data_IF_017237024280
#
_entry.id   IF_017237024280
#
_cell.length_a   1.000
_cell.length_b   1.000
_cell.length_c   1.000
_cell.angle_alpha   90.00
_cell.angle_beta   90.00
_cell.angle_gamma   90.00
#
_symmetry.space_group_name_H-M   'P 1'
#
loop_
_entity.id
_entity.type
_entity.pdbx_description
1 polymer ?
#
# COMPACT_ATOMS: atom_id res chain seq x y z
N UNK A 1 29.19 -9.60 -73.02
CA UNK A 1 28.73 -9.64 -72.25
C UNK A 1 26.95 -9.94 -73.12
N UNK A 2 26.37 -10.11 -73.04
CA UNK A 2 25.14 -10.20 -73.75
C UNK A 2 23.81 -9.70 -72.99
N UNK A 3 23.09 -8.50 -74.33
CA UNK A 3 21.87 -7.75 -73.74
C UNK A 3 21.52 -8.65 -72.79
N UNK A 4 21.00 -9.67 -72.99
CA UNK A 4 20.45 -10.71 -71.80
C UNK A 4 20.37 -11.09 -70.63
N UNK A 5 21.66 -11.05 -70.60
CA UNK A 5 22.09 -11.30 -69.17
C UNK A 5 22.53 -10.26 -68.10
N UNK A 6 22.56 -9.10 -68.84
CA UNK A 6 22.39 -7.84 -68.02
C UNK A 6 20.71 -7.81 -67.34
N UNK A 7 19.74 -7.70 -68.31
CA UNK A 7 18.65 -7.62 -68.59
C UNK A 7 18.42 -9.04 -67.30
N UNK A 8 18.90 -10.08 -67.44
CA UNK A 8 18.39 -11.28 -65.82
C UNK A 8 19.19 -10.38 -64.81
N UNK A 9 20.34 -10.23 -64.39
CA UNK A 9 21.04 -9.88 -63.72
C UNK A 9 20.36 -8.43 -63.01
N UNK A 10 19.77 -7.64 -64.05
CA UNK A 10 18.78 -6.39 -63.34
C UNK A 10 17.76 -6.74 -62.58
N UNK A 11 16.98 -7.83 -63.53
CA UNK A 11 15.33 -8.51 -62.77
C UNK A 11 15.87 -9.09 -61.54
N UNK A 12 16.50 -9.69 -62.04
CA UNK A 12 17.47 -10.69 -60.39
C UNK A 12 17.41 -9.70 -58.98
N UNK A 13 18.51 -8.51 -59.50
CA UNK A 13 18.48 -7.59 -58.32
C UNK A 13 17.45 -6.22 -58.15
N UNK A 14 16.19 -6.37 -59.05
CA UNK A 14 15.12 -5.95 -58.59
C UNK A 14 14.03 -6.26 -57.61
N UNK A 15 14.32 -8.27 -58.07
CA UNK A 15 13.35 -8.58 -57.22
C UNK A 15 14.35 -8.91 -55.59
N UNK A 16 15.34 -9.67 -55.64
CA UNK A 16 16.13 -8.88 -54.62
C UNK A 16 15.66 -7.80 -53.53
N UNK A 17 15.99 -6.47 -54.21
CA UNK A 17 15.71 -5.64 -53.34
C UNK A 17 14.24 -5.03 -52.72
N UNK A 18 13.71 -5.93 -53.82
CA UNK A 18 11.70 -5.97 -53.09
C UNK A 18 11.86 -6.69 -52.14
N UNK A 19 12.50 -7.47 -51.92
CA UNK A 19 12.16 -8.67 -50.41
C UNK A 19 13.03 -8.24 -49.43
N UNK A 20 13.57 -7.26 -49.27
CA UNK A 20 14.40 -6.72 -48.04
C UNK A 20 13.49 -5.45 -46.98
N UNK A 21 12.35 -6.32 -46.85
CA UNK A 21 11.43 -5.94 -45.91
C UNK A 21 11.97 -6.02 -44.86
N UNK A 22 12.75 -4.87 -44.35
CA UNK A 22 13.00 -4.83 -42.64
C UNK A 22 11.21 -4.66 -41.81
N UNK A 23 11.27 -5.54 -40.77
CA UNK A 23 10.21 -4.95 -39.82
C UNK A 23 10.67 -3.91 -39.03
N UNK A 24 9.28 -2.50 -39.51
CA UNK A 24 9.02 -1.57 -38.92
C UNK A 24 9.02 -1.44 -37.53
N UNK A 25 9.96 -0.95 -36.89
CA UNK A 25 10.07 -1.27 -35.82
C UNK A 25 8.78 0.31 -35.21
N UNK A 26 7.77 0.06 -34.83
CA UNK A 26 6.30 0.43 -34.07
C UNK A 26 6.74 1.50 -33.08
N UNK A 27 8.07 1.56 -32.83
CA UNK A 27 8.02 2.71 -31.52
C UNK A 27 8.06 2.44 -29.85
N UNK A 28 7.78 2.68 -28.83
CA UNK A 28 7.16 2.01 -27.39
C UNK A 28 5.83 2.62 -27.82
N UNK A 29 5.03 1.56 -27.65
CA UNK A 29 3.49 1.38 -27.62
C UNK A 29 3.19 2.56 -26.62
N UNK A 30 2.73 3.67 -26.89
CA UNK A 30 2.13 4.44 -25.14
C UNK A 30 0.72 3.54 -24.53
N UNK A 31 1.09 3.30 -22.98
CA UNK A 31 0.55 2.78 -22.90
C UNK A 31 -0.96 3.78 -22.02
N UNK A 32 -2.00 3.72 -22.58
CA UNK A 32 -3.14 4.88 -21.78
C UNK A 32 -3.83 4.33 -21.44
N UNK A 33 -4.02 4.73 -19.56
CA UNK A 33 -5.10 4.11 -19.34
C UNK A 33 -6.23 4.84 -19.22
N UNK A 34 -7.06 3.42 -19.29
CA UNK A 34 -8.73 3.50 -19.68
C UNK A 34 -9.37 4.55 -18.06
N UNK A 35 -9.12 4.38 -17.00
CA UNK A 35 -9.20 5.08 -15.87
C UNK A 35 -8.40 6.60 -15.61
N UNK A 36 -8.92 7.41 -14.50
CA UNK A 36 -8.76 8.28 -13.87
C UNK A 36 -7.76 7.90 -13.03
N UNK A 37 -7.07 8.81 -11.88
CA UNK A 37 -6.54 8.41 -10.65
C UNK A 37 -7.78 9.04 -9.56
N UNK A 38 -8.04 9.71 -9.82
CA UNK A 38 -9.68 10.13 -9.11
C UNK A 38 -10.54 8.79 -8.73
N UNK A 39 -10.73 8.05 -9.90
CA UNK A 39 -11.54 6.33 -9.97
C UNK A 39 -10.98 5.39 -9.74
N UNK A 40 -10.00 5.73 -9.56
CA UNK A 40 -8.48 4.40 -8.88
C UNK A 40 -8.75 4.50 -7.44
N UNK A 41 -8.58 5.57 -6.95
CA UNK A 41 -8.04 6.03 -5.36
C UNK A 41 -9.45 5.02 -4.54
N UNK A 42 -10.93 5.70 -4.48
CA UNK A 42 -11.83 5.04 -3.63
C UNK A 42 -11.83 3.11 -4.24
N UNK A 43 -11.48 2.82 -5.26
CA UNK A 43 -11.29 1.62 -5.41
C UNK A 43 -9.83 0.71 -4.61
N UNK A 44 -8.98 1.40 -4.65
CA UNK A 44 -7.76 0.80 -3.97
C UNK A 44 -7.86 0.93 -2.74
N UNK A 45 -8.63 2.00 -2.00
CA UNK A 45 -9.21 2.07 -0.71
C UNK A 45 -10.03 0.99 -0.21
N UNK A 46 -11.16 0.58 -1.40
CA UNK A 46 -11.47 -0.70 -0.94
C UNK A 46 -10.81 -1.51 -1.09
N UNK A 47 -10.31 -2.50 -2.03
CA UNK A 47 -9.27 -3.61 -2.09
C UNK A 47 -8.23 -3.57 -1.00
N UNK A 48 -7.82 -2.52 -0.41
CA UNK A 48 -7.14 -2.44 0.35
C UNK A 48 -7.52 -2.76 1.95
N UNK A 49 -9.34 -2.70 1.83
CA UNK A 49 -9.62 -3.09 3.35
C UNK A 49 -10.22 -4.72 2.79
N UNK A 50 -10.56 -4.99 1.86
CA UNK A 50 -10.78 -6.53 1.27
C UNK A 50 -9.34 -6.97 1.75
N UNK A 51 -8.72 -6.80 1.81
CA UNK A 51 -7.11 -7.91 2.08
C UNK A 51 -7.01 -8.44 1.24
N UNK A 52 -5.54 -9.70 1.06
CA UNK A 52 -5.16 -10.33 0.25
C UNK A 52 -6.15 -11.51 0.12
N UNK A 53 -7.37 -11.58 -0.87
CA UNK A 53 -8.44 -12.49 -1.41
C UNK A 53 -8.08 -14.00 -1.83
N UNK A 54 -6.64 -14.00 -1.94
CA UNK A 54 -5.76 -15.08 -2.71
C UNK A 54 -4.88 -15.45 -1.61
N UNK A 55 -4.97 -15.15 -0.21
CA UNK A 55 -3.84 -15.66 0.69
C UNK A 55 -4.48 -16.39 1.30
N UNK A 56 -3.66 -17.49 1.61
CA UNK A 56 -4.16 -19.25 2.58
C UNK A 56 -4.99 -18.65 3.20
N UNK A 57 -4.86 -17.25 4.14
CA UNK A 57 -5.77 -17.06 5.48
C UNK A 57 -7.53 -16.85 5.22
N UNK A 58 -7.32 -16.46 3.22
CA UNK A 58 -8.46 -15.69 2.91
C UNK A 58 -9.94 -16.79 2.80
N UNK A 59 -9.29 -18.20 2.98
CA UNK A 59 -10.67 -18.78 2.68
C UNK A 59 -11.12 -19.72 4.47
N UNK A 60 -9.55 -19.18 5.38
CA UNK A 60 -9.85 -19.67 6.44
C UNK A 60 -10.91 -19.70 7.61
N UNK A 61 -11.93 -18.80 6.97
CA UNK A 61 -13.01 -18.35 8.04
C UNK A 61 -12.62 -17.40 8.86
N UNK A 62 -13.21 -17.02 10.74
CA UNK A 62 -13.16 -16.55 11.87
C UNK A 62 -12.06 -17.78 12.21
N UNK A 63 -10.62 -17.35 12.66
CA UNK A 63 -9.52 -17.71 13.15
C UNK A 63 -9.69 -17.68 14.68
N UNK A 64 -10.03 -18.78 15.83
CA UNK A 64 -9.63 -18.65 17.00
C UNK A 64 -8.74 -17.81 16.93
N UNK A 65 -8.24 -16.86 17.96
CA UNK A 65 -7.14 -15.91 18.49
C UNK A 65 -7.24 -16.30 19.58
N UNK A 66 -5.91 -16.92 20.45
CA UNK A 66 -5.53 -17.32 21.83
C UNK A 66 -5.13 -16.34 22.32
N UNK A 67 -5.45 -14.97 22.76
CA UNK A 67 -4.47 -14.03 23.48
C UNK A 67 -3.64 -14.97 24.62
N UNK A 68 -2.12 -14.48 24.31
CA UNK A 68 -1.29 -14.83 25.66
C UNK A 68 -1.42 -13.69 26.76
N UNK A 69 -2.11 -12.89 26.32
CA UNK A 69 -1.95 -11.68 27.30
C UNK A 69 -2.64 -12.00 28.34
N UNK A 70 -2.42 -11.61 29.51
CA UNK A 70 -3.66 -11.94 30.98
C UNK A 70 -4.67 -10.95 30.87
N UNK A 71 -5.74 -10.82 30.61
CA UNK A 71 -7.18 -10.03 30.57
C UNK A 71 -7.18 -9.07 31.93
N UNK A 72 -6.64 -9.37 32.88
CA UNK A 72 -6.55 -8.23 34.20
C UNK A 72 -5.53 -7.33 34.17
N UNK A 73 -4.32 -7.24 33.10
CA UNK A 73 -2.77 -6.67 33.28
C UNK A 73 -3.26 -5.62 31.92
N UNK A 74 -4.04 -6.74 30.79
CA UNK A 74 -4.57 -5.60 29.61
C UNK A 74 -5.78 -4.40 30.09
N UNK A 75 -6.95 -4.84 31.20
CA UNK A 75 -7.75 -4.18 31.47
C UNK A 75 -6.91 -3.25 32.74
N UNK A 76 -5.71 -2.83 33.73
CA UNK A 76 -5.30 -2.05 34.36
C UNK A 76 -4.21 -1.67 33.30
N UNK A 77 -3.93 -1.58 32.03
CA UNK A 77 -2.98 -1.07 31.43
C UNK A 77 -3.77 -0.03 30.58
N UNK A 78 -4.63 -0.51 30.07
CA UNK A 78 -6.16 0.34 29.63
C UNK A 78 -6.42 1.14 30.72
N UNK A 79 -6.77 0.83 31.70
CA UNK A 79 -7.20 2.01 33.11
C UNK A 79 -6.38 2.99 33.15
N UNK A 80 -4.77 2.31 33.06
CA UNK A 80 -4.32 3.53 33.35
C UNK A 80 -3.87 4.68 32.23
N UNK A 81 -3.93 3.74 30.93
CA UNK A 81 -4.23 4.70 30.04
C UNK A 81 -5.23 5.84 29.47
N UNK A 82 -6.35 5.43 29.86
CA UNK A 82 -7.00 5.94 30.43
C UNK A 82 -7.30 7.22 31.36
N UNK A 83 -6.89 7.22 31.95
CA UNK A 83 -6.41 7.68 33.84
C UNK A 83 -5.29 8.97 33.09
N UNK A 84 -4.39 8.56 31.74
CA UNK A 84 -3.12 9.76 31.83
C UNK A 84 -3.81 10.73 30.97
N UNK A 85 -2.99 11.60 32.75
CA UNK A 85 -3.66 13.07 32.21
C UNK A 85 -2.36 13.95 31.12
N UNK A 86 -1.80 13.56 30.43
CA UNK A 86 -1.22 13.94 29.04
C UNK A 86 -1.38 13.37 27.95
N UNK A 87 -2.51 12.09 27.51
CA UNK A 87 -3.30 11.93 26.59
C UNK A 87 -3.56 12.88 25.20
N UNK A 88 -3.93 13.96 25.88
CA UNK A 88 -4.32 14.91 25.05
C UNK A 88 -3.03 16.09 24.85
N UNK A 89 -1.92 16.02 25.14
CA UNK A 89 -0.80 16.48 24.97
C UNK A 89 0.14 15.99 23.82
N UNK A 90 0.82 17.14 23.03
CA UNK A 90 1.45 16.84 21.89
C UNK A 90 2.52 17.28 22.76
N UNK A 91 3.73 15.82 22.50
CA UNK A 91 5.00 16.24 23.30
C UNK A 91 5.81 16.87 22.69
N UNK A 92 5.43 17.40 21.44
CA UNK A 92 6.38 17.96 20.47
C UNK A 92 6.31 19.35 20.76
N UNK A 93 5.68 19.83 20.83
CA UNK A 93 5.00 21.03 21.84
C UNK A 93 5.68 22.25 22.81
N UNK A 94 6.85 21.19 23.36
CA UNK A 94 7.15 21.32 24.59
C UNK A 94 8.93 21.15 24.12
N UNK A 95 9.48 22.13 24.72
CA UNK A 95 11.08 22.21 24.81
C UNK A 95 11.76 20.37 25.08
N UNK A 96 12.35 20.74 24.48
CA UNK A 96 12.91 19.01 23.96
C UNK A 96 12.35 18.21 24.84
N UNK A 97 10.55 17.71 23.86
CA UNK A 97 9.75 17.39 24.07
C UNK A 97 9.59 16.64 25.41
N UNK A 98 9.70 17.59 26.58
CA UNK A 98 9.59 17.39 27.49
C UNK A 98 7.94 17.91 28.31
N UNK A 99 7.03 17.38 28.47
CA UNK A 99 5.94 17.76 29.05
C UNK A 99 6.52 18.76 30.93
N UNK A 100 6.34 19.45 30.92
CA UNK A 100 6.98 20.01 32.55
C UNK A 100 5.71 19.17 33.37
N UNK A 101 6.44 18.95 34.81
CA UNK A 101 5.65 18.42 35.93
C UNK A 101 4.42 19.02 36.52
N UNK A 102 4.00 20.62 35.95
CA UNK A 102 3.15 21.31 36.42
C UNK A 102 1.61 20.44 35.52
N UNK A 103 1.79 20.28 34.36
CA UNK A 103 0.54 19.36 34.04
C UNK A 103 0.51 17.96 34.21
N UNK A 104 1.43 17.43 35.35
CA UNK A 104 0.21 15.96 35.79
C UNK A 104 -0.64 16.52 37.10
N UNK A 105 -1.62 16.03 36.51
CA UNK A 105 -2.72 15.60 37.62
C UNK A 105 -2.61 15.57 38.91
N UNK A 106 -2.69 16.00 40.30
CA UNK A 106 -2.29 14.87 41.80
C UNK A 106 -3.21 13.67 41.58
N UNK A 107 -2.79 12.64 41.94
CA UNK A 107 -3.76 11.59 42.02
C UNK A 107 -4.75 11.55 42.70
N UNK A 108 -6.46 11.70 41.94
CA UNK A 108 -7.43 11.81 43.17
C UNK A 108 -7.82 10.16 43.47
N UNK A 109 -7.40 9.78 44.96
CA UNK A 109 -8.06 8.72 45.11
C UNK A 109 -10.33 8.29 45.37
N UNK A 110 -10.40 7.73 44.55
CA UNK A 110 -11.69 7.66 45.12
C UNK A 110 -11.75 6.18 45.46
N UNK A 111 -12.60 6.52 47.19
CA UNK A 111 -12.66 5.90 47.97
C UNK A 111 -13.73 4.93 47.09
N UNK A 112 -14.21 3.97 46.81
CA UNK A 112 -15.70 2.88 46.73
C UNK A 112 -15.86 2.70 47.75
N UNK A 113 -16.39 3.82 48.09
CA UNK A 113 -17.38 2.49 49.18
C UNK A 113 -18.46 2.28 48.56
N UNK A 114 -18.48 0.61 48.96
CA UNK A 114 -19.16 -0.32 48.79
C UNK A 114 -20.19 -0.16 49.76
N UNK A 115 -21.50 -0.09 49.38
CA UNK A 115 -22.82 0.60 50.36
C UNK A 115 -22.99 -1.07 50.23
N UNK A 116 -23.84 -1.14 52.01
CA UNK A 116 -23.94 -2.64 52.36
C UNK A 116 -25.21 -2.68 52.34
#
# INVERSE_FOLDING_TARGET
MNASKILAAAALSLLAAAGAQAETYDGVHVVNSSVTRAEVAPQAAAAARAGNEYSEASGAGAQTFTSTANRATVQAEAVAKAHDPLASLDRRAFYRDEVPAAYKKPSVSFTRQAGL
#
